data_IF_043214061561
#
_entry.id   IF_043214061561
#
_cell.length_a   1.000
_cell.length_b   1.000
_cell.length_c   1.000
_cell.angle_alpha   90.00
_cell.angle_beta   90.00
_cell.angle_gamma   90.00
#
_symmetry.space_group_name_H-M   'P 1'
#
loop_
_entity.id
_entity.type
_entity.pdbx_description
1 polymer ?
#
# COMPACT_ATOMS: atom_id res chain seq x y z
N UNK A 1 1.43 0.26 -9.52
CA UNK A 1 2.75 0.57 -8.52
C UNK A 1 3.36 2.08 -9.27
N UNK A 2 2.95 2.95 -8.63
CA UNK A 2 3.54 4.06 -9.10
C UNK A 2 4.31 5.18 -7.83
N UNK A 3 5.94 4.88 -8.16
CA UNK A 3 7.09 5.38 -7.55
C UNK A 3 7.23 7.34 -7.36
N UNK A 4 6.80 7.74 -6.42
CA UNK A 4 6.78 9.37 -6.66
C UNK A 4 8.20 9.67 -6.64
N UNK A 5 8.73 10.43 -7.65
CA UNK A 5 9.88 10.87 -7.82
C UNK A 5 10.70 12.24 -7.41
N UNK A 6 9.10 12.78 -7.05
CA UNK A 6 9.18 14.45 -6.61
C UNK A 6 7.38 14.30 -5.97
N UNK A 7 7.34 15.34 -4.79
CA UNK A 7 6.03 15.36 -4.27
C UNK A 7 5.65 16.79 -4.91
N UNK A 8 4.17 16.96 -5.12
CA UNK A 8 3.07 18.34 -5.22
C UNK A 8 3.69 18.97 -6.07
N UNK A 9 3.25 18.15 -7.22
CA UNK A 9 2.56 18.49 -8.54
C UNK A 9 1.63 18.08 -9.14
N UNK A 10 1.05 18.66 -9.78
CA UNK A 10 -0.73 18.06 -9.94
C UNK A 10 -1.21 18.38 -11.38
N UNK A 11 0.36 18.98 -12.23
CA UNK A 11 0.53 18.72 -13.59
C UNK A 11 0.86 17.14 -14.36
N UNK A 12 1.88 16.22 -13.40
CA UNK A 12 1.77 15.86 -13.67
C UNK A 12 1.30 13.63 -13.40
N UNK A 13 2.01 13.31 -14.23
CA UNK A 13 0.92 11.94 -14.47
C UNK A 13 0.88 11.25 -13.44
N UNK A 14 1.99 10.88 -12.51
CA UNK A 14 2.38 10.20 -11.04
C UNK A 14 0.86 10.80 -10.31
N UNK A 15 0.58 12.30 -10.14
CA UNK A 15 -0.37 12.46 -9.56
C UNK A 15 -2.19 12.14 -9.91
N UNK A 16 -1.68 12.36 -11.13
CA UNK A 16 -3.32 12.24 -12.26
C UNK A 16 -3.52 10.64 -11.74
N UNK A 17 -2.25 9.78 -11.79
CA UNK A 17 -3.02 8.37 -11.83
C UNK A 17 -3.01 8.37 -10.22
N UNK A 18 -2.41 8.82 -9.65
CA UNK A 18 -3.22 8.61 -7.82
C UNK A 18 -4.11 8.95 -7.26
N UNK A 19 -4.66 9.69 -7.86
CA UNK A 19 -6.37 10.55 -7.71
C UNK A 19 -7.25 9.91 -8.70
N UNK A 20 -6.76 9.49 -9.83
CA UNK A 20 -7.53 8.61 -10.92
C UNK A 20 -8.44 7.34 -9.36
N UNK A 21 -6.77 6.70 -9.42
CA UNK A 21 -6.94 5.12 -8.67
C UNK A 21 -7.84 5.54 -7.20
N UNK A 22 -8.19 6.62 -6.78
CA UNK A 22 -8.58 6.63 -5.35
C UNK A 22 -9.95 7.06 -6.00
N UNK A 23 -10.59 7.99 -6.85
CA UNK A 23 -11.92 8.07 -7.35
C UNK A 23 -12.00 6.73 -7.59
N UNK A 24 -11.74 6.09 -8.54
CA UNK A 24 -12.25 5.21 -9.02
C UNK A 24 -12.15 3.70 -7.87
N UNK A 25 -11.67 4.19 -6.83
CA UNK A 25 -11.06 2.96 -5.62
C UNK A 25 -10.34 1.97 -5.94
N UNK A 26 -9.64 2.28 -6.90
CA UNK A 26 -8.55 1.18 -7.30
C UNK A 26 -7.05 1.10 -6.57
N UNK A 27 -7.12 -0.04 -5.87
CA UNK A 27 -5.76 0.19 -5.47
C UNK A 27 -4.41 0.70 -6.06
N UNK A 28 -3.75 1.19 -5.08
CA UNK A 28 -2.37 2.08 -5.96
C UNK A 28 -0.97 1.79 -5.07
N UNK A 29 -0.26 1.03 -4.90
CA UNK A 29 0.90 0.99 -4.12
C UNK A 29 2.01 2.24 -4.44
N UNK A 30 2.60 2.74 -3.35
CA UNK A 30 3.55 3.95 -3.83
C UNK A 30 5.02 3.71 -3.18
N UNK A 31 4.91 2.79 -2.61
CA UNK A 31 6.64 2.57 -2.18
C UNK A 31 6.74 0.96 -2.69
N UNK A 32 8.01 0.90 -2.97
CA UNK A 32 8.41 -0.28 -3.38
C UNK A 32 8.55 -1.31 -2.04
N UNK A 33 9.10 -0.52 -0.80
CA UNK A 33 9.05 -1.33 0.27
C UNK A 33 8.32 -1.72 1.15
N UNK A 34 7.23 -0.93 0.62
CA UNK A 34 5.24 -1.66 1.22
C UNK A 34 5.59 -2.38 0.15
N UNK A 35 5.44 -2.33 -0.99
CA UNK A 35 5.14 -3.95 -1.37
C UNK A 35 5.74 -5.14 -1.57
N UNK A 36 6.90 -4.89 -1.25
CA UNK A 36 7.99 -6.07 -0.75
C UNK A 36 7.90 -7.19 0.71
N UNK A 37 7.25 -5.75 1.49
CA UNK A 37 6.90 -6.13 2.66
C UNK A 37 5.38 -7.27 2.66
N UNK A 38 4.46 -6.79 1.87
CA UNK A 38 3.23 -7.13 1.75
C UNK A 38 3.63 -8.65 1.20
N UNK A 39 4.44 -8.55 -0.27
CA UNK A 39 4.92 -9.75 -1.03
C UNK A 39 5.51 -10.82 0.05
N UNK A 40 6.37 -10.72 0.96
CA UNK A 40 6.78 -10.85 1.94
C UNK A 40 6.47 -11.94 3.29
N UNK A 41 5.13 -10.92 3.11
CA UNK A 41 4.10 -11.37 4.37
C UNK A 41 3.05 -12.39 3.35
N UNK A 42 2.58 -12.22 2.24
CA UNK A 42 1.62 -13.27 1.46
C UNK A 42 2.62 -14.23 1.02
N UNK A 43 3.86 -13.97 1.15
CA UNK A 43 4.71 -15.55 1.01
C UNK A 43 4.76 -16.73 1.93
N UNK A 44 4.72 -15.78 3.14
CA UNK A 44 4.19 -16.82 4.74
C UNK A 44 3.36 -17.26 4.67
N UNK A 45 1.68 -17.32 3.81
CA UNK A 45 0.99 -18.06 4.19
C UNK A 45 0.22 -17.93 5.84
N UNK A 46 0.58 -16.95 6.53
CA UNK A 46 0.00 -17.06 7.46
C UNK A 46 -1.53 -17.58 7.79
N UNK A 47 -1.83 -18.76 8.68
CA UNK A 47 -3.56 -19.35 8.80
C UNK A 47 -4.29 -18.48 9.99
N UNK A 48 -5.04 -17.93 9.82
CA UNK A 48 -6.12 -17.26 10.78
C UNK A 48 -6.13 -18.06 12.18
N UNK A 49 -5.48 -18.97 11.90
CA UNK A 49 -5.45 -19.99 13.24
C UNK A 49 -5.01 -20.12 14.36
N UNK A 50 -4.39 -19.21 14.43
CA UNK A 50 -2.90 -18.57 15.70
C UNK A 50 -3.02 -17.15 15.76
N UNK A 51 -3.66 -16.49 14.96
CA UNK A 51 -3.68 -14.69 15.42
C UNK A 51 -4.37 -14.45 16.28
N UNK A 52 -3.89 -14.09 17.78
CA UNK A 52 -4.45 -13.47 18.47
C UNK A 52 -4.32 -12.32 18.58
N UNK A 53 -5.81 -11.45 18.78
CA UNK A 53 -5.55 -9.93 18.91
C UNK A 53 -5.80 -9.75 20.37
N UNK A 54 -4.70 -9.01 20.61
CA UNK A 54 -3.59 -8.66 22.21
C UNK A 54 -4.30 -7.00 21.86
N UNK A 55 -5.10 -6.06 23.17
CA UNK A 55 -5.35 -5.08 23.71
C UNK A 55 -3.67 -4.30 24.44
N UNK A 56 -3.33 -3.16 23.47
CA UNK A 56 -1.93 -2.62 24.03
C UNK A 56 -2.25 -1.91 25.02
N UNK A 57 -3.71 -1.54 25.30
CA UNK A 57 -3.93 -0.50 26.64
C UNK A 57 -4.17 -0.53 28.07
N UNK A 58 -3.81 -1.81 27.85
CA UNK A 58 -3.67 -2.86 29.81
C UNK A 58 -2.62 -3.20 29.71
#
# INVERSE_FOLDING_TARGET
INTPTKGNDSTRDGFKIRRTATEFSTEVMTSLDTLKALVEVKKKEIKDAGLEVYNIAE
#
